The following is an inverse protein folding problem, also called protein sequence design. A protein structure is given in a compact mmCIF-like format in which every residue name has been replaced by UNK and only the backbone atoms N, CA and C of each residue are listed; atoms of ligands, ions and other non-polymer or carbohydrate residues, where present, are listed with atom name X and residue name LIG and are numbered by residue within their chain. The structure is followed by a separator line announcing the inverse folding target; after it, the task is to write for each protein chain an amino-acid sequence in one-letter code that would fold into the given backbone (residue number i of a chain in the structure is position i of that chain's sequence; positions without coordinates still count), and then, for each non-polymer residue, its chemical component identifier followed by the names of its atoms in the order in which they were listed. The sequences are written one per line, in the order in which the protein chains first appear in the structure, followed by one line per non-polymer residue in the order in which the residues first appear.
data_IF_316109941312
#
_entry.id   IF_316109941312
#
_cell.length_a   1.000
_cell.length_b   1.000
_cell.length_c   1.000
_cell.angle_alpha   90.00
_cell.angle_beta   90.00
_cell.angle_gamma   90.00
#
_symmetry.space_group_name_H-M   'P 1'
#
loop_
_entity.id
_entity.type
_entity.pdbx_description
1 polymer ?
#
# COMPACT_ATOMS: atom_id res chain seq x y z
N UNK A 1 6.42 21.26 0.32
CA UNK A 1 6.03 20.51 0.79
C UNK A 1 5.50 19.44 -0.50
N UNK A 2 3.84 20.10 -0.86
CA UNK A 2 3.18 19.58 -1.87
C UNK A 2 4.11 18.88 -2.74
N UNK A 3 4.89 19.50 -4.00
CA UNK A 3 5.22 18.37 -4.87
C UNK A 3 6.04 17.23 -4.78
N UNK A 4 6.69 17.48 -3.64
CA UNK A 4 7.44 16.21 -3.01
C UNK A 4 6.54 15.29 -2.26
N UNK A 5 5.26 15.68 -1.80
CA UNK A 5 4.22 14.40 -1.32
C UNK A 5 4.06 13.89 -2.71
N UNK A 6 3.33 14.27 -3.93
CA UNK A 6 3.10 13.45 -5.74
C UNK A 6 4.44 13.03 -5.68
N UNK A 7 5.50 13.26 -5.77
CA UNK A 7 6.90 12.59 -5.86
C UNK A 7 6.94 10.96 -5.34
N UNK A 8 7.00 11.18 -3.76
CA UNK A 8 7.14 10.34 -2.78
C UNK A 8 5.49 9.20 -3.94
N UNK A 9 4.67 9.72 -3.57
CA UNK A 9 3.77 8.93 -4.13
C UNK A 9 3.69 8.48 -5.47
N UNK A 10 4.21 8.95 -6.21
CA UNK A 10 4.15 8.56 -7.93
C UNK A 10 5.71 7.57 -7.47
N UNK A 11 6.70 7.51 -6.86
CA UNK A 11 7.84 6.44 -6.72
C UNK A 11 6.94 5.13 -5.68
N UNK A 12 6.38 5.41 -4.53
CA UNK A 12 5.47 4.11 -4.52
C UNK A 12 4.94 3.72 -5.28
N UNK A 13 4.63 4.45 -5.60
CA UNK A 13 2.98 3.58 -7.07
C UNK A 13 3.76 2.67 -8.09
N UNK A 14 4.56 3.19 -8.54
CA UNK A 14 5.51 2.84 -9.55
C UNK A 14 6.90 2.15 -9.08
N UNK A 15 7.00 1.68 -7.86
CA UNK A 15 7.85 0.54 -6.78
C UNK A 15 7.13 -0.42 -7.15
N UNK A 16 5.42 -0.11 -6.39
CA UNK A 16 4.49 -1.52 -5.95
C UNK A 16 4.09 -2.03 -7.19
N UNK A 17 3.74 -0.93 -8.40
CA UNK A 17 3.52 -1.95 -9.49
C UNK A 17 4.22 -2.45 -10.62
N UNK A 18 5.41 -2.46 -10.43
CA UNK A 18 6.75 -2.98 -10.51
C UNK A 18 6.99 -4.33 -9.80
N UNK A 19 6.84 -4.70 -8.60
CA UNK A 19 6.86 -5.70 -7.80
C UNK A 19 5.82 -6.48 -7.59
N UNK A 20 4.40 -6.09 -7.86
CA UNK A 20 3.33 -6.53 -8.10
C UNK A 20 3.40 -7.94 -8.88
N UNK A 21 4.04 -8.19 -9.62
CA UNK A 21 3.79 -9.43 -10.86
C UNK A 21 4.86 -10.86 -9.80
N UNK A 22 6.33 -10.09 -8.57
CA UNK A 22 6.77 -10.87 -8.12
C UNK A 22 6.09 -11.67 -6.84
N UNK A 23 5.72 -9.96 -5.92
CA UNK A 23 4.56 -10.89 -5.21
C UNK A 23 3.35 -11.87 -5.51
N UNK A 24 2.72 -11.80 -6.48
CA UNK A 24 2.21 -12.49 -7.24
C UNK A 24 2.32 -14.13 -7.45
N UNK A 25 3.68 -14.12 -8.24
CA UNK A 25 4.03 -15.14 -8.38
C UNK A 25 4.68 -15.77 -6.90
N UNK A 26 5.46 -15.16 -6.05
CA UNK A 26 5.79 -16.02 -5.12
C UNK A 26 4.72 -16.60 -3.89
N UNK A 27 3.67 -15.58 -3.97
CA UNK A 27 2.65 -16.02 -2.90
C UNK A 27 2.38 -16.93 -3.48
N UNK A 28 1.66 -17.04 -4.82
CA UNK A 28 1.45 -18.68 -5.10
C UNK A 28 2.16 -19.34 -4.75
N UNK A 29 3.09 -19.52 -4.61
CA UNK A 29 4.09 -20.50 -4.49
C UNK A 29 3.78 -21.19 -3.09
N UNK A 30 3.95 -20.24 -1.90
CA UNK A 30 3.60 -20.24 -0.26
C UNK A 30 2.35 -20.62 0.11
N UNK A 31 0.97 -20.20 -0.81
CA UNK A 31 -0.33 -19.91 -0.45
C UNK A 31 -0.83 -20.01 -2.01
N UNK A 32 -0.75 -21.27 -2.06
CA UNK A 32 -1.53 -21.79 -3.45
C UNK A 32 -2.67 -21.53 -3.47
N UNK A 33 -4.07 -21.61 -2.34
CA UNK A 33 -4.77 -22.25 -2.09
C UNK A 33 -5.48 -20.62 -2.19
N UNK A 34 -4.83 -19.22 -2.06
CA UNK A 34 -5.45 -17.76 -2.38
C UNK A 34 -5.05 -17.01 -3.42
N UNK A 35 -6.08 -16.43 -3.87
CA UNK A 35 -5.48 -15.48 -5.74
C UNK A 35 -5.21 -14.24 -4.65
N UNK A 36 -4.18 -13.09 -4.53
CA UNK A 36 -4.25 -12.29 -3.79
C UNK A 36 -4.54 -11.02 -4.99
N UNK A 37 -5.05 -10.14 -4.42
CA UNK A 37 -4.69 -8.40 -4.82
C UNK A 37 -4.34 -7.35 -4.21
N UNK A 38 -3.56 -7.15 -4.65
CA UNK A 38 -2.08 -6.09 -4.76
C UNK A 38 -2.89 -4.38 -4.88
N UNK A 39 -2.92 -3.51 -3.76
CA UNK A 39 -3.31 -2.10 -4.34
C UNK A 39 -2.35 -0.89 -3.41
N UNK A 40 -2.16 0.08 -3.93
CA UNK A 40 -1.70 0.80 -3.38
C UNK A 40 -2.74 2.06 -3.04
N UNK A 41 -2.76 2.30 -1.58
CA UNK A 41 -3.32 3.89 -1.47
C UNK A 41 -2.02 4.82 -1.03
N UNK A 42 -2.05 5.79 -1.65
CA UNK A 42 -1.16 7.25 -1.14
C UNK A 42 -1.61 8.16 0.14
N UNK A 43 -2.59 7.34 0.62
CA UNK A 43 -2.97 8.33 2.10
C UNK A 43 -4.16 9.47 1.77
N UNK A 44 -4.34 10.07 0.34
CA UNK A 44 -5.46 10.50 -0.10
C UNK A 44 -6.08 10.54 -1.17
N UNK A 45 -6.87 11.05 -1.33
CA UNK A 45 -7.71 10.55 -2.94
C UNK A 45 -6.93 10.97 -4.15
N UNK A 46 -6.45 10.17 -5.02
CA UNK A 46 -6.73 10.26 -6.16
C UNK A 46 -6.95 11.45 -7.01
N UNK A 47 -8.09 10.93 -6.45
CA UNK A 47 -9.41 12.56 -7.75
C UNK A 47 -9.08 13.89 -7.53
N UNK A 48 -8.37 13.89 -5.98
CA UNK A 48 -8.39 15.52 -5.60
C UNK A 48 -6.87 15.85 -5.55
N UNK A 49 -6.81 16.81 -5.69
CA UNK A 49 -5.30 17.45 -5.96
C UNK A 49 -4.60 17.91 -4.06
N UNK A 50 -3.67 17.24 -3.83
CA UNK A 50 -2.70 17.33 -2.74
C UNK A 50 -3.41 18.56 -2.11
N UNK A 51 -3.47 20.03 -2.88
CA UNK A 51 -3.15 21.36 -2.12
C UNK A 51 -4.58 21.66 -1.71
N UNK A 52 -5.68 20.90 -2.73
CA UNK A 52 -7.14 21.17 -2.10
C UNK A 52 -7.19 20.95 -0.62
N UNK A 53 -6.94 19.30 -0.33
CA UNK A 53 -6.86 18.28 0.65
C UNK A 53 -6.57 19.30 1.70
N UNK A 54 -5.03 19.65 1.59
CA UNK A 54 -4.72 21.12 2.95
C UNK A 54 -5.45 21.69 3.16
N UNK A 55 -5.94 22.66 1.98
CA UNK A 55 -7.05 23.76 2.36
C UNK A 55 -7.95 23.57 2.73
N UNK A 56 -8.89 22.27 2.28
CA UNK A 56 -9.92 22.10 2.82
C UNK A 56 -10.08 21.50 4.13
N UNK A 57 -8.97 20.75 4.59
CA UNK A 57 -8.57 20.24 6.08
C UNK A 57 -7.91 20.80 6.96
N UNK A 58 -7.52 21.79 6.54
CA UNK A 58 -6.61 22.97 7.56
C UNK A 58 -7.17 23.02 8.71
N UNK A 59 -8.54 23.25 8.92
CA UNK A 59 -8.84 23.65 10.36
C UNK A 59 -9.68 22.33 11.33
N UNK A 60 -9.64 21.35 10.80
CA UNK A 60 -9.51 20.05 11.39
C UNK A 60 -8.40 19.97 11.41
N UNK A 61 -7.59 19.95 10.90
CA UNK A 61 -5.84 19.33 11.09
C UNK A 61 -5.20 20.24 12.21
N UNK A 62 -5.37 21.87 12.37
CA UNK A 62 -5.34 22.91 13.34
C UNK A 62 -5.73 21.62 14.63
N UNK A 63 -7.35 21.85 14.18
CA UNK A 63 -7.48 20.84 16.11
C UNK A 63 -6.94 19.45 16.90
N UNK A 64 -7.11 19.27 15.81
CA UNK A 64 -5.93 17.82 15.56
C UNK A 64 -4.85 17.79 16.37
N UNK A 65 -3.59 18.76 15.55
CA UNK A 65 -2.13 19.20 15.92
C UNK A 65 -1.52 18.33 14.72
N UNK A 66 -1.99 17.74 14.39
CA UNK A 66 -1.40 16.95 13.19
C UNK A 66 -1.95 16.90 11.36
N UNK A 67 -1.46 17.19 10.13
CA UNK A 67 -1.83 17.05 9.03
C UNK A 67 -2.33 15.10 9.12
N UNK A 68 -3.78 15.11 8.64
CA UNK A 68 -4.57 14.35 9.16
C UNK A 68 -4.14 13.20 7.72
N UNK A 69 -4.13 13.76 6.15
CA UNK A 69 -4.48 13.16 5.42
C UNK A 69 -2.67 13.84 4.25
N UNK A 70 -2.18 12.66 3.44
CA UNK A 70 -0.95 12.48 2.90
C UNK A 70 -0.27 11.32 2.33
N UNK A 71 1.29 11.70 2.06
CA UNK A 71 2.03 10.60 2.20
C UNK A 71 2.29 9.81 2.95
N UNK A 72 2.57 10.22 4.17
CA UNK A 72 2.57 9.61 5.57
C UNK A 72 1.54 8.67 5.96
N UNK A 73 0.34 8.84 5.36
CA UNK A 73 -0.54 7.82 5.63
C UNK A 73 -0.77 7.13 4.23
N UNK A 74 0.32 7.02 3.66
CA UNK A 74 -0.01 5.58 2.43
C UNK A 74 0.16 4.08 2.80
N UNK A 75 -0.76 3.21 2.16
CA UNK A 75 -0.83 2.22 2.64
C UNK A 75 -0.81 0.73 1.53
N UNK A 76 -0.57 -0.19 1.72
CA UNK A 76 -0.40 -1.49 0.85
C UNK A 76 -1.31 -2.04 1.00
N UNK A 77 -2.01 -1.81 0.99
CA UNK A 77 -3.79 -3.12 0.71
C UNK A 77 -3.07 -4.74 0.07
N UNK A 78 -3.32 -5.75 1.15
CA UNK A 78 -3.26 -6.92 0.19
C UNK A 78 -4.49 -7.62 0.73
N UNK A 79 -5.65 -8.25 -0.40
CA UNK A 79 -6.51 -9.12 -0.20
C UNK A 79 -6.76 -10.08 -0.65
N UNK A 80 -7.71 -11.13 -0.19
CA UNK A 80 -8.48 -12.10 -0.86
C UNK A 80 -9.45 -12.06 -1.16
N UNK A 81 -10.00 -12.23 -2.55
CA UNK A 81 -11.25 -11.80 -2.55
C UNK A 81 -12.29 -10.62 -1.81
N UNK A 82 -11.49 -9.47 -2.42
CA UNK A 82 -11.86 -8.38 -1.23
C UNK A 82 -11.84 -8.14 0.07
N UNK A 83 -11.52 -8.89 0.48
CA UNK A 83 -11.07 -8.89 2.49
C UNK A 83 -9.62 -9.02 2.44
N UNK A 84 -9.45 -8.17 3.25
CA UNK A 84 -8.16 -8.15 4.20
C UNK A 84 -7.71 -9.24 4.63
N UNK A 85 -5.79 -9.46 4.11
CA UNK A 85 -5.44 -11.12 4.40
C UNK A 85 -5.46 -11.00 6.32
N UNK A 86 -5.37 -10.07 6.93
CA UNK A 86 -5.66 -10.25 8.37
C UNK A 86 -6.85 -11.22 8.92
N UNK A 87 -8.00 -10.64 8.31
CA UNK A 87 -8.81 -11.07 8.55
C UNK A 87 -9.40 -12.58 8.29
N UNK A 88 -8.56 -13.23 6.68
CA UNK A 88 -8.71 -14.52 6.18
C UNK A 88 -8.23 -15.54 6.70
N UNK A 89 -6.24 -15.00 6.62
CA UNK A 89 -5.47 -15.67 6.98
C UNK A 89 -5.37 -16.17 8.55
N UNK A 90 -4.92 -17.38 8.45
CA UNK A 90 -4.46 -17.57 9.88
C UNK A 90 -2.94 -17.01 10.26
N UNK A 91 -2.40 -16.95 11.39
CA UNK A 91 -1.09 -16.27 12.01
C UNK A 91 -0.02 -17.29 11.47
N UNK A 92 -0.51 -18.20 10.78
CA UNK A 92 0.90 -19.33 10.26
C UNK A 92 0.85 -18.71 8.60
N UNK A 93 -0.42 -18.35 8.07
CA UNK A 93 -0.47 -17.86 6.89
C UNK A 93 0.37 -16.40 6.11
N UNK A 94 -0.47 -15.45 7.44
CA UNK A 94 0.36 -14.44 7.49
C UNK A 94 1.76 -14.56 7.73
N UNK A 95 2.38 -15.19 8.43
CA UNK A 95 4.10 -15.18 8.50
C UNK A 95 4.77 -15.52 6.89
N UNK A 96 4.18 -16.62 5.85
CA UNK A 96 4.08 -16.99 4.91
C UNK A 96 4.36 -16.07 4.10
N UNK A 97 2.97 -15.31 4.08
CA UNK A 97 2.83 -14.23 3.37
C UNK A 97 3.90 -13.06 3.42
N UNK A 98 4.48 -12.61 4.46
CA UNK A 98 5.45 -11.55 4.94
C UNK A 98 6.66 -12.40 4.47
N UNK A 99 7.28 -14.12 4.17
CA UNK A 99 8.50 -14.18 3.90
C UNK A 99 8.46 -13.96 2.11
N UNK A 100 7.15 -14.42 1.85
CA UNK A 100 7.15 -14.37 0.24
C UNK A 100 7.14 -12.95 0.04
N UNK A 101 6.57 -11.76 0.71
CA UNK A 101 6.83 -10.31 0.59
C UNK A 101 8.45 -10.36 0.09
N UNK A 102 9.22 -10.88 1.41
CA UNK A 102 10.49 -10.48 0.99
C UNK A 102 11.18 -11.05 0.35
N UNK A 103 10.62 -12.60 -0.18
CA UNK A 103 11.32 -13.00 -0.87
C UNK A 103 11.09 -12.22 -2.78
N UNK A 104 10.17 -12.01 -3.01
CA UNK A 104 9.76 -10.92 -4.10
C UNK A 104 10.22 -9.79 -4.07
N UNK A 105 10.64 -9.40 -2.94
CA UNK A 105 11.17 -8.28 -3.14
C UNK A 105 13.20 -8.34 -3.58
N UNK A 106 13.49 -9.41 -2.85
CA UNK A 106 14.77 -9.81 -3.30
C UNK A 106 14.78 -10.21 -4.57
N UNK A 107 14.03 -11.10 -5.32
CA UNK A 107 13.99 -11.32 -6.30
C UNK A 107 13.60 -10.38 -7.15
N UNK A 108 12.88 -9.20 -7.35
CA UNK A 108 12.30 -7.82 -8.33
C UNK A 108 13.72 -7.02 -8.37
N UNK A 109 15.12 -7.07 -7.62
CA UNK A 109 16.22 -6.48 -7.66
C UNK A 109 17.34 -7.31 -8.44
N UNK A 110 17.27 -8.36 -8.68
CA UNK A 110 17.55 -9.49 -9.13
C UNK A 110 17.49 -9.35 -11.05
#
# INVERSE_FOLDING_TARGET
MIPLAHKISEWRASYIAGITKDIENTCKQFLPEFSLSISFQRGWDKETDYSNILVTQFERDRMLTYTALGPHKADLRIRVEEISVEDILSRRQLKLLIYALKLAQGEYFT
#
